data_IF_296380755924
#
_entry.id   IF_296380755924
#
_cell.length_a   1.000
_cell.length_b   1.000
_cell.length_c   1.000
_cell.angle_alpha   90.00
_cell.angle_beta   90.00
_cell.angle_gamma   90.00
#
_symmetry.space_group_name_H-M   'P 1'
#
loop_
_entity.id
_entity.type
_entity.pdbx_description
1 polymer ?
#
# COMPACT_ATOMS: atom_id res chain seq x y z
N UNK A 1 7.67 8.17 -10.38
CA UNK A 1 6.68 7.41 -10.71
C UNK A 1 6.05 7.62 -9.00
N UNK A 2 4.31 7.45 -8.96
CA UNK A 2 3.70 7.65 -7.81
C UNK A 2 3.77 6.54 -7.32
N UNK A 3 3.81 6.96 -5.79
CA UNK A 3 3.15 5.51 -5.14
C UNK A 3 1.50 4.70 -5.41
N UNK A 4 1.50 3.56 -5.70
CA UNK A 4 -0.17 3.22 -6.27
C UNK A 4 -0.98 3.74 -5.53
N UNK A 5 -0.79 3.45 -3.50
CA UNK A 5 -1.99 3.88 -2.66
C UNK A 5 -1.85 5.26 -2.96
N UNK A 6 -0.94 6.57 -2.54
CA UNK A 6 -1.39 7.57 -2.75
C UNK A 6 -2.22 8.06 -4.28
N UNK A 7 -2.16 7.68 -5.45
CA UNK A 7 -2.95 7.82 -6.56
C UNK A 7 -4.58 7.11 -6.07
N UNK A 8 -4.43 6.06 -5.43
CA UNK A 8 -6.40 5.78 -5.35
C UNK A 8 -6.60 6.57 -4.11
N UNK A 9 -5.88 7.11 -2.98
CA UNK A 9 -6.63 8.12 -1.89
C UNK A 9 -5.51 8.97 -1.14
N UNK A 10 -5.18 9.84 -2.32
CA UNK A 10 -4.42 10.99 -2.12
C UNK A 10 -4.15 11.95 -0.84
N UNK A 11 -5.31 11.75 0.09
CA UNK A 11 -5.52 12.53 1.37
C UNK A 11 -4.59 11.56 2.60
N UNK A 12 -5.26 9.84 2.28
CA UNK A 12 -4.55 8.88 3.65
C UNK A 12 -2.78 8.58 3.33
N UNK A 13 -2.18 9.28 2.05
CA UNK A 13 -1.00 8.59 1.80
C UNK A 13 -0.17 9.83 0.83
N UNK A 14 -0.56 10.77 1.67
CA UNK A 14 -0.28 11.98 1.33
C UNK A 14 1.39 12.19 0.92
N UNK A 15 2.25 11.53 2.52
CA UNK A 15 3.37 11.83 2.74
C UNK A 15 4.47 10.68 1.28
N UNK A 16 4.02 10.35 0.96
CA UNK A 16 4.37 8.95 -0.18
C UNK A 16 5.07 9.96 -1.47
N UNK A 17 4.24 11.37 -1.11
CA UNK A 17 4.42 12.26 -2.63
C UNK A 17 6.09 12.78 -2.27
N UNK A 18 6.80 12.68 -1.02
CA UNK A 18 7.81 13.04 -1.02
C UNK A 18 9.15 12.10 -1.59
N UNK A 19 8.42 11.23 -1.65
CA UNK A 19 9.72 9.95 -2.07
C UNK A 19 10.15 9.95 -3.51
N UNK A 20 10.95 10.16 -4.04
CA UNK A 20 11.44 9.85 -5.50
C UNK A 20 11.91 8.50 -5.83
N UNK A 21 10.37 7.93 -6.36
CA UNK A 21 10.49 6.69 -7.04
C UNK A 21 10.83 6.66 -8.34
N UNK A 22 11.47 5.77 -8.96
CA UNK A 22 12.11 5.65 -10.06
C UNK A 22 12.31 4.88 -10.87
N UNK A 23 12.07 3.38 -10.23
CA UNK A 23 11.34 2.11 -10.84
C UNK A 23 10.15 1.68 -10.46
N UNK A 24 9.88 0.52 -10.79
CA UNK A 24 8.82 -0.17 -10.23
C UNK A 24 9.81 -1.00 -8.82
N UNK A 25 10.86 -1.53 -9.19
CA UNK A 25 11.62 -1.64 -8.10
C UNK A 25 11.63 -0.87 -6.65
N UNK A 26 11.86 0.59 -6.99
CA UNK A 26 11.95 1.29 -5.78
C UNK A 26 9.88 1.55 -5.41
N UNK A 27 9.58 0.95 -5.99
CA UNK A 27 7.82 1.24 -5.28
C UNK A 27 7.94 -0.19 -4.81
N UNK A 28 8.23 -1.50 -4.96
CA UNK A 28 8.09 -2.52 -3.81
C UNK A 28 8.80 -2.47 -3.26
N UNK A 29 9.83 -1.88 -2.78
CA UNK A 29 10.81 -1.66 -1.39
C UNK A 29 9.85 -0.61 -0.56
N UNK A 30 9.40 0.65 -1.25
CA UNK A 30 8.38 1.91 -0.96
C UNK A 30 7.63 1.14 0.07
N UNK A 31 6.66 0.33 -0.83
CA UNK A 31 5.31 -0.35 -0.11
C UNK A 31 6.01 -1.59 1.12
N UNK A 32 6.64 -2.59 1.08
CA UNK A 32 7.59 -3.09 2.17
C UNK A 32 8.15 -2.33 3.01
N UNK A 33 8.68 -1.24 2.68
CA UNK A 33 9.25 -0.52 4.26
C UNK A 33 8.18 0.72 4.62
N UNK A 34 6.83 0.90 4.33
CA UNK A 34 6.16 2.20 4.71
C UNK A 34 4.89 1.69 4.53
N UNK A 35 4.26 0.44 4.10
CA UNK A 35 2.62 0.26 4.13
C UNK A 35 2.40 -1.09 4.69
N UNK A 36 3.54 -1.77 4.66
CA UNK A 36 2.98 -3.51 5.05
C UNK A 36 2.38 -3.60 6.60
N UNK A 37 1.43 -3.85 6.32
CA UNK A 37 0.36 -4.12 7.48
C UNK A 37 1.21 -4.87 8.35
N UNK A 38 1.03 -4.07 9.64
CA UNK A 38 1.14 -4.76 10.98
C UNK A 38 0.88 -5.55 11.55
N UNK A 39 0.66 -7.00 12.07
CA UNK A 39 0.29 -8.09 12.27
C UNK A 39 -1.11 -7.79 13.18
N UNK A 40 -2.06 -8.31 12.97
CA UNK A 40 -3.40 -7.76 13.88
C UNK A 40 -4.22 -9.01 14.00
N UNK A 41 -5.40 -8.71 14.93
CA UNK A 41 -6.35 -9.55 15.18
C UNK A 41 -7.33 -9.68 14.42
N UNK A 42 -7.88 -10.64 14.01
CA UNK A 42 -9.00 -10.36 13.02
C UNK A 42 -10.33 -10.27 13.58
N UNK A 43 -10.59 -10.64 14.72
CA UNK A 43 -11.45 -9.95 15.85
C UNK A 43 -11.62 -8.71 16.18
N UNK A 44 -10.63 -8.94 17.29
CA UNK A 44 -10.55 -7.42 17.54
C UNK A 44 -9.92 -5.93 17.12
N UNK A 45 -9.30 -6.22 15.71
CA UNK A 45 -8.14 -5.29 14.90
C UNK A 45 -7.32 -4.67 15.78
N UNK A 46 -6.84 -5.38 16.83
CA UNK A 46 -5.52 -4.56 17.51
C UNK A 46 -4.48 -4.65 16.75
N UNK A 47 -3.85 -3.98 16.10
CA UNK A 47 -2.38 -4.10 15.28
C UNK A 47 -1.24 -4.47 16.43
N UNK A 48 -0.63 -5.29 16.36
CA UNK A 48 1.04 -5.75 17.27
C UNK A 48 2.22 -5.34 16.44
N UNK A 49 3.06 -5.19 17.55
CA UNK A 49 4.63 -5.12 17.12
C UNK A 49 5.23 -5.98 16.09
N UNK A 50 5.03 -7.86 16.20
CA UNK A 50 5.46 -8.90 15.56
C UNK A 50 4.47 -9.78 15.35
N UNK A 51 4.17 -11.17 14.45
CA UNK A 51 3.03 -11.65 14.39
C UNK A 51 3.33 -12.76 16.35
N UNK A 52 4.02 -12.73 17.10
CA UNK A 52 4.43 -13.71 18.09
C UNK A 52 3.67 -12.71 19.56
N UNK A 53 3.50 -11.65 19.25
CA UNK A 53 2.70 -10.85 19.97
C UNK A 53 1.12 -10.92 19.61
N UNK A 54 0.98 -11.22 18.39
CA UNK A 54 -0.24 -11.67 18.02
C UNK A 54 -1.25 -12.71 18.14
N UNK A 55 -0.15 -13.89 17.91
CA UNK A 55 -0.26 -14.71 18.61
C UNK A 55 -0.60 -15.28 20.10
N UNK A 56 0.18 -14.64 20.70
CA UNK A 56 -0.30 -14.60 22.11
C UNK A 56 -1.58 -13.88 22.76
N UNK A 57 -1.64 -12.92 21.79
CA UNK A 57 -3.19 -12.33 21.84
C UNK A 57 -4.06 -13.42 21.40
N UNK A 58 -4.03 -13.82 20.77
CA UNK A 58 -5.16 -14.90 19.84
C UNK A 58 -5.27 -15.93 20.88
N UNK A 59 -3.96 -16.76 21.29
CA UNK A 59 -4.40 -17.94 22.25
C UNK A 59 -5.01 -17.29 23.33
N UNK A 60 -5.24 -16.51 24.06
CA UNK A 60 -5.93 -16.01 25.18
C UNK A 60 -7.29 -15.92 24.81
N UNK A 61 -7.87 -16.11 23.96
CA UNK A 61 -9.64 -15.64 23.04
C UNK A 61 -9.96 -14.86 24.11
N UNK A 62 -9.68 -13.62 24.76
CA UNK A 62 -10.33 -12.83 25.43
C UNK A 62 -10.59 -11.72 25.24
N UNK A 63 -10.53 -11.52 23.39
CA UNK A 63 -10.89 -10.23 23.39
C UNK A 63 -12.54 -9.84 22.26
N UNK A 64 -12.62 -9.09 22.44
CA UNK A 64 -13.95 -8.98 22.27
C UNK A 64 -14.05 -8.33 20.35
N UNK A 65 -14.99 -8.87 19.47
CA UNK A 65 -15.37 -8.59 18.10
C UNK A 65 -15.34 -7.55 17.80
N UNK A 66 -14.78 -6.10 17.21
CA UNK A 66 -14.71 -5.30 16.69
C UNK A 66 -15.69 -5.38 15.46
N UNK A 67 -16.76 -4.68 14.80
CA UNK A 67 -16.67 -4.45 13.31
C UNK A 67 -15.90 -3.15 12.67
N UNK A 68 -15.08 -2.86 13.17
CA UNK A 68 -14.32 -1.79 12.73
C UNK A 68 -13.63 -2.21 11.48
N UNK A 69 -13.13 -1.67 10.58
CA UNK A 69 -12.71 -2.17 9.04
C UNK A 69 -10.94 -2.64 9.70
N UNK A 70 -10.19 -3.51 8.67
CA UNK A 70 -8.93 -4.13 8.93
C UNK A 70 -7.81 -2.80 8.87
N UNK A 71 -6.86 -2.81 9.77
CA UNK A 71 -5.91 -2.11 9.67
C UNK A 71 -5.40 -2.14 8.20
N UNK A 72 -5.56 -0.14 7.96
CA UNK A 72 -4.68 -0.16 6.73
C UNK A 72 -3.19 -0.30 6.32
N UNK A 73 -2.85 -0.95 5.39
CA UNK A 73 -1.45 -0.50 4.65
C UNK A 73 -1.64 -2.04 3.56
N UNK A 74 -0.68 -2.71 3.05
CA UNK A 74 -0.30 -3.84 2.50
C UNK A 74 0.08 -5.10 2.60
N UNK A 75 -1.42 -5.88 2.73
CA UNK A 75 -1.06 -7.32 3.40
C UNK A 75 -0.05 -8.02 3.13
N UNK A 76 0.73 -9.40 3.40
CA UNK A 76 2.25 -9.32 3.17
C UNK A 76 1.87 -10.47 2.46
N UNK A 77 0.55 -11.16 1.20
CA UNK A 77 -0.38 -11.37 0.21
C UNK A 77 -0.14 -11.00 -1.13
N UNK A 78 -0.42 -9.72 -0.84
CA UNK A 78 -0.63 -8.58 -1.66
C UNK A 78 1.44 -8.12 -2.14
N UNK A 79 1.63 -8.26 -1.17
CA UNK A 79 3.29 -7.80 -1.32
C UNK A 79 3.89 -8.69 -2.43
N UNK A 80 3.78 -10.23 -1.85
CA UNK A 80 4.13 -10.90 -2.44
C UNK A 80 3.90 -11.37 -3.95
N UNK A 81 2.21 -10.67 -4.42
CA UNK A 81 1.54 -10.90 -5.63
C UNK A 81 2.34 -9.75 -6.46
N UNK A 82 2.83 -8.50 -5.56
CA UNK A 82 3.36 -7.67 -6.65
C UNK A 82 4.73 -7.64 -6.73
N UNK A 83 5.94 -8.53 -5.88
CA UNK A 83 6.82 -8.65 -6.36
C UNK A 83 6.89 -9.80 -7.66
N UNK A 84 5.81 -10.99 -7.72
CA UNK A 84 5.97 -11.72 -8.88
C UNK A 84 5.44 -11.25 -9.87
N UNK A 85 4.57 -9.30 -10.36
CA UNK A 85 4.22 -9.29 -11.12
C UNK A 85 5.87 -8.35 -11.99
N UNK A 86 5.89 -8.88 -13.17
CA UNK A 86 7.04 -8.31 -14.09
C UNK A 86 6.42 -8.23 -15.50
N UNK A 87 6.96 -7.35 -16.23
CA UNK A 87 6.51 -7.00 -17.40
C UNK A 87 7.44 -6.11 -18.39
N UNK A 88 7.82 -5.85 -19.15
CA UNK A 88 9.08 -5.26 -20.09
C UNK A 88 8.13 -3.47 -20.11
N UNK A 89 6.93 -3.96 -20.47
CA UNK A 89 6.35 -2.35 -20.28
C UNK A 89 6.11 -1.86 -18.90
N UNK A 90 7.16 -0.83 -18.17
CA UNK A 90 6.87 -0.06 -17.20
C UNK A 90 5.66 0.41 -16.52
N UNK A 91 4.83 0.54 -17.47
CA UNK A 91 3.61 1.70 -17.06
C UNK A 91 2.77 0.24 -16.95
N UNK A 92 2.72 -1.10 -17.62
CA UNK A 92 1.78 -2.01 -17.57
C UNK A 92 2.41 -2.79 -16.06
N UNK A 93 3.46 -2.50 -16.10
CA UNK A 93 3.56 -3.16 -14.65
C UNK A 93 3.60 -2.92 -13.30
N UNK A 94 3.55 -1.30 -13.47
CA UNK A 94 3.04 -0.06 -12.54
C UNK A 94 1.42 -0.25 -12.58
N UNK A 95 0.61 -0.57 -13.59
CA UNK A 95 -1.23 -0.68 -13.63
C UNK A 95 -1.22 -2.06 -12.94
N UNK A 96 -0.27 -3.40 -13.19
CA UNK A 96 -0.77 -4.10 -12.48
C UNK A 96 -0.63 -4.48 -11.09
N UNK A 97 0.60 -3.33 -10.56
CA UNK A 97 0.68 -3.62 -9.04
C UNK A 97 -0.31 -2.71 -8.56
N UNK A 98 -0.84 -1.74 -9.53
CA UNK A 98 -2.30 -1.08 -8.91
C UNK A 98 -3.30 -1.52 -8.57
N UNK A 99 -3.91 -2.38 -9.18
CA UNK A 99 -5.05 -3.90 -9.42
C UNK A 99 -4.79 -4.60 -8.09
N UNK A 100 -3.66 -5.04 -8.06
CA UNK A 100 -3.54 -6.13 -6.46
C UNK A 100 -3.66 -5.14 -5.45
N UNK A 101 -3.07 -3.70 -5.19
CA UNK A 101 -3.12 -3.00 -4.28
C UNK A 101 -4.67 -2.27 -4.04
N UNK A 102 -5.37 -2.02 -5.14
CA UNK A 102 -6.87 -1.34 -5.10
C UNK A 102 -7.41 -1.91 -6.56
N UNK A 103 -8.02 -3.06 -5.55
CA UNK A 103 -8.80 -3.95 -6.56
C UNK A 103 -10.03 -3.29 -6.76
N UNK A 104 -10.58 -3.30 -8.12
CA UNK A 104 -12.03 -2.65 -8.21
C UNK A 104 -12.09 -1.13 -8.12
N UNK A 105 -10.63 -0.53 -8.18
CA UNK A 105 -10.25 1.28 -8.37
C UNK A 105 -10.06 1.11 -9.56
N UNK A 106 -10.53 2.15 -10.46
CA UNK A 106 -10.32 2.40 -11.58
C UNK A 106 -9.02 3.13 -11.75
N UNK A 107 -8.59 2.86 -12.86
CA UNK A 107 -6.79 3.21 -13.07
C UNK A 107 -6.98 4.65 -13.18
N UNK A 108 -5.57 5.36 -12.34
CA UNK A 108 -6.07 6.85 -12.62
C UNK A 108 -4.82 7.57 -14.18
N UNK A 109 -5.57 7.91 -14.35
CA UNK A 109 -4.95 9.16 -15.83
C UNK A 109 -2.98 8.57 -16.00
N UNK A 110 -2.44 8.51 -15.41
CA UNK A 110 -0.89 8.77 -15.45
C UNK A 110 -0.01 7.68 -14.07
N UNK A 111 0.35 7.28 -14.14
CA UNK A 111 1.52 6.64 -13.13
C UNK A 111 2.44 7.82 -12.33
N UNK A 112 2.62 8.61 -13.08
CA UNK A 112 3.95 9.66 -12.09
C UNK A 112 2.11 10.66 -11.38
N UNK A 113 3.56 11.36 -10.39
CA UNK A 113 2.63 12.58 -9.18
C UNK A 113 2.25 13.72 -10.47
N UNK A 114 1.24 14.37 -9.91
CA UNK A 114 0.91 15.39 -10.33
C UNK A 114 2.01 16.49 -10.53
N UNK A 115 2.69 16.94 -11.32
CA UNK A 115 3.19 17.63 -11.68
C UNK A 115 2.34 18.98 -11.00
N UNK A 116 2.84 20.22 -10.38
CA UNK A 116 2.10 21.27 -10.36
C UNK A 116 3.14 21.83 -11.66
N UNK A 117 2.62 22.21 -12.70
CA UNK A 117 2.78 23.02 -14.06
C UNK A 117 2.79 25.10 -13.13
N UNK A 118 3.70 24.90 -12.11
CA UNK A 118 4.09 26.61 -12.26
C UNK A 118 4.27 26.79 -13.00
N UNK A 119 3.26 27.19 -13.82
CA UNK A 119 3.05 28.49 -15.12
C UNK A 119 3.85 29.32 -14.35
N UNK A 120 4.95 29.58 -14.45
CA UNK A 120 5.42 31.72 -14.35
C UNK A 120 4.58 31.95 -15.33
N UNK A 121 3.73 32.75 -14.47
CA UNK A 121 2.80 33.83 -15.28
C UNK A 121 4.01 34.67 -16.00
N UNK A 122 4.59 35.33 -16.37
CA UNK A 122 4.96 36.30 -17.36
C UNK A 122 6.23 37.00 -16.72
#
# INVERSE_FOLDING_TARGET
>A
LACPLTKSKACRYSRCRTYRLRSNADIRTHLGRYHLQLPFCPTCKNTFKNHAARDTHAKKTSCARSDAPDPPGVTQDQLRSIDAVHNRDKQQEWYAMFDILCPGVPHPASMYHEHSIFSEVL
#
